data_IF_931991943522
#
_entry.id   IF_931991943522
#
_cell.length_a   1.000
_cell.length_b   1.000
_cell.length_c   1.000
_cell.angle_alpha   90.00
_cell.angle_beta   90.00
_cell.angle_gamma   90.00
#
_symmetry.space_group_name_H-M   'P 1'
#
loop_
_entity.id
_entity.type
_entity.pdbx_description
1 polymer ?
#
# COMPACT_ATOMS: atom_id res chain seq x y z
N UNK A 1 6.70 -24.28 -11.64
CA UNK A 1 6.99 -23.38 -10.27
C UNK A 1 7.47 -21.62 -11.07
N UNK A 2 6.40 -20.88 -10.67
CA UNK A 2 7.63 -19.49 -11.50
C UNK A 2 8.39 -18.57 -10.43
N UNK A 3 9.64 -18.54 -10.42
CA UNK A 3 10.36 -18.03 -9.72
C UNK A 3 10.05 -16.45 -9.97
N UNK A 4 10.08 -15.56 -7.96
CA UNK A 4 9.38 -14.57 -8.05
C UNK A 4 9.82 -14.49 -6.35
N UNK A 5 8.99 -13.11 -5.96
CA UNK A 5 8.85 -12.83 -4.69
C UNK A 5 8.23 -13.26 -3.75
N UNK A 6 8.22 -13.64 -2.72
CA UNK A 6 7.09 -13.84 -1.35
C UNK A 6 5.90 -13.25 -2.12
N UNK A 7 4.80 -13.79 -2.37
CA UNK A 7 3.76 -12.69 -2.51
C UNK A 7 2.71 -12.75 -0.93
N UNK A 8 2.21 -11.79 -0.93
CA UNK A 8 0.54 -11.51 0.27
C UNK A 8 -0.18 -10.78 -0.79
N UNK A 9 -1.46 -11.84 -1.00
CA UNK A 9 -2.50 -10.88 -1.29
C UNK A 9 -3.63 -10.25 -0.37
N UNK A 10 -4.70 -9.12 -0.86
CA UNK A 10 -5.85 -8.90 -0.20
C UNK A 10 -6.93 -9.77 -0.68
N UNK A 11 -6.67 -10.10 -2.49
CA UNK A 11 -7.59 -10.72 -2.94
C UNK A 11 -8.20 -9.57 -3.57
N UNK A 12 -9.90 -9.46 -3.98
CA UNK A 12 -10.34 -8.43 -4.72
C UNK A 12 -10.38 -7.58 -3.74
N UNK A 13 -9.84 -6.09 -4.10
CA UNK A 13 -10.80 -5.12 -3.02
C UNK A 13 -12.36 -4.32 -3.08
N UNK A 14 -12.21 -4.05 -1.68
CA UNK A 14 -13.85 -3.76 -1.59
C UNK A 14 -13.95 -2.15 -2.05
N UNK A 15 -14.96 -2.12 -2.61
CA UNK A 15 -15.01 -0.39 -2.59
C UNK A 15 -16.94 -0.16 -2.79
N UNK A 16 -17.22 0.54 -2.16
CA UNK A 16 -18.55 1.15 -2.66
C UNK A 16 -18.79 1.52 -4.01
N UNK A 17 -20.44 1.53 -4.42
CA UNK A 17 -20.82 2.27 -5.72
C UNK A 17 -20.06 3.50 -6.08
N UNK A 18 -19.63 3.77 -7.47
CA UNK A 18 -19.03 4.52 -7.47
C UNK A 18 -17.41 5.04 -6.09
N UNK A 19 -17.12 4.61 -5.61
CA UNK A 19 -15.98 4.66 -5.02
C UNK A 19 -14.61 4.34 -5.92
N UNK A 20 -13.63 4.33 -5.51
CA UNK A 20 -12.24 4.26 -5.90
C UNK A 20 -11.83 3.02 -6.33
N UNK A 21 -12.18 1.82 -5.92
CA UNK A 21 -11.93 0.36 -6.98
C UNK A 21 -13.82 0.17 -7.59
N UNK A 22 -14.21 0.85 -8.10
CA UNK A 22 -15.49 1.21 -8.76
C UNK A 22 -14.92 1.30 -10.26
N UNK A 23 -14.68 0.34 -11.37
CA UNK A 23 -14.79 0.77 -12.03
C UNK A 23 -16.03 0.76 -13.50
N UNK A 24 -16.97 0.77 -13.12
CA UNK A 24 -18.51 0.67 -13.84
C UNK A 24 -18.40 2.52 -14.10
N UNK A 25 -19.36 2.60 -15.61
CA UNK A 25 -19.16 3.50 -16.06
C UNK A 25 -20.51 4.48 -16.07
N UNK A 26 -20.76 5.37 -16.33
CA UNK A 26 -22.32 6.07 -15.58
C UNK A 26 -23.79 5.32 -16.37
N UNK A 27 -23.24 4.76 -17.20
CA UNK A 27 -24.39 3.73 -17.97
C UNK A 27 -24.85 2.46 -17.67
N UNK A 28 -23.38 1.73 -16.82
CA UNK A 28 -24.03 0.79 -16.25
C UNK A 28 -24.89 0.53 -15.11
N UNK A 29 -25.87 -0.50 -15.68
CA UNK A 29 -27.20 -0.14 -14.65
C UNK A 29 -27.43 -1.61 -14.09
N UNK A 30 -26.32 -2.25 -13.97
CA UNK A 30 -26.27 -3.17 -12.56
C UNK A 30 -24.93 -3.93 -12.09
N UNK A 31 -24.94 -3.40 -10.58
CA UNK A 31 -23.68 -4.36 -9.80
C UNK A 31 -22.84 -5.36 -10.52
N UNK A 32 -21.44 -5.22 -10.58
CA UNK A 32 -20.54 -6.22 -10.84
C UNK A 32 -20.42 -6.39 -12.25
N UNK A 33 -20.99 -5.22 -13.10
CA UNK A 33 -20.21 -5.73 -14.79
C UNK A 33 -19.76 -5.41 -15.45
N UNK A 34 -18.75 -4.00 -14.57
CA UNK A 34 -17.15 -4.23 -14.78
C UNK A 34 -16.22 -5.11 -15.07
N UNK A 35 -14.83 -4.39 -16.08
CA UNK A 35 -14.47 -5.76 -15.90
C UNK A 35 -13.51 -6.20 -14.73
N UNK A 36 -13.13 -5.12 -13.60
CA UNK A 36 -12.99 -5.20 -12.43
C UNK A 36 -13.15 -6.45 -11.80
N UNK A 37 -14.94 -6.34 -11.40
CA UNK A 37 -15.86 -7.13 -10.59
C UNK A 37 -15.79 -8.52 -11.27
N UNK A 38 -15.60 -8.52 -13.07
CA UNK A 38 -15.74 -10.08 -13.19
C UNK A 38 -14.20 -10.64 -13.30
N UNK A 39 -13.19 -9.95 -12.68
CA UNK A 39 -12.00 -10.78 -12.99
C UNK A 39 -11.62 -10.93 -11.41
N UNK A 40 -12.83 -10.36 -10.36
CA UNK A 40 -12.77 -10.22 -9.02
C UNK A 40 -11.59 -9.50 -8.69
N UNK A 41 -11.04 -8.31 -9.46
CA UNK A 41 -10.13 -7.48 -8.95
C UNK A 41 -10.78 -6.59 -7.81
N UNK A 42 -11.85 -6.05 -7.95
CA UNK A 42 -12.73 -5.33 -6.77
C UNK A 42 -14.02 -6.34 -6.61
N UNK A 43 -14.78 -5.81 -5.51
CA UNK A 43 -15.97 -6.35 -5.03
C UNK A 43 -16.88 -4.99 -4.53
N UNK A 44 -18.19 -4.64 -5.33
CA UNK A 44 -18.87 -3.80 -5.18
C UNK A 44 -19.40 -3.79 -4.15
N UNK A 45 -19.43 -3.17 -2.84
CA UNK A 45 -19.97 -3.15 -1.63
C UNK A 45 -21.35 -2.28 -1.41
N UNK A 46 -22.29 -2.73 -0.63
CA UNK A 46 -23.34 -2.09 -0.04
C UNK A 46 -23.69 -2.30 1.34
N UNK A 47 -23.68 -1.94 2.19
CA UNK A 47 -23.44 -1.88 3.78
C UNK A 47 -23.16 -3.42 4.15
N UNK A 48 -23.38 -3.53 5.28
CA UNK A 48 -22.66 -4.45 6.34
C UNK A 48 -22.26 -5.54 5.73
N UNK A 49 -23.25 -6.60 5.03
CA UNK A 49 -23.77 -7.81 4.82
C UNK A 49 -23.04 -8.17 3.64
N UNK A 50 -22.72 -7.05 2.74
CA UNK A 50 -22.35 -7.15 1.40
C UNK A 50 -20.54 -7.04 1.81
N UNK A 51 -19.91 -6.70 2.59
CA UNK A 51 -18.37 -6.39 2.99
C UNK A 51 -18.25 -7.96 3.57
N UNK A 52 -19.10 -8.53 4.34
CA UNK A 52 -18.94 -9.47 4.97
C UNK A 52 -18.82 -10.73 4.30
N UNK A 53 -20.01 -10.84 3.21
CA UNK A 53 -19.45 -11.84 1.76
C UNK A 53 -18.54 -11.34 1.05
N UNK A 54 -18.11 -10.45 0.99
CA UNK A 54 -16.75 -10.69 -0.14
C UNK A 54 -15.35 -10.38 0.88
N UNK A 55 -15.62 -10.25 1.81
CA UNK A 55 -14.53 -10.53 2.82
C UNK A 55 -14.58 -12.28 2.59
N UNK A 56 -15.47 -12.87 2.81
CA UNK A 56 -15.10 -14.36 2.98
C UNK A 56 -15.13 -15.26 2.23
N UNK A 57 -14.96 -13.90 0.94
CA UNK A 57 -14.95 -14.48 -0.50
C UNK A 57 -13.60 -14.75 -0.71
N UNK A 58 -12.82 -13.56 -0.65
CA UNK A 58 -11.52 -13.14 -0.62
C UNK A 58 -10.51 -14.27 0.34
N UNK A 59 -10.87 -14.38 1.40
CA UNK A 59 -10.26 -15.40 2.38
C UNK A 59 -10.47 -16.81 1.89
N UNK A 60 -11.60 -17.09 1.21
CA UNK A 60 -12.05 -18.75 0.79
C UNK A 60 -10.93 -18.10 -0.64
N UNK A 61 -10.48 -17.70 -1.13
CA UNK A 61 -9.87 -17.87 -2.23
C UNK A 61 -8.75 -17.38 -1.72
N UNK A 62 -8.06 -17.60 -1.06
CA UNK A 62 -6.41 -17.34 -0.30
C UNK A 62 -6.12 -16.34 -0.39
N UNK A 63 -7.07 -15.12 0.37
CA UNK A 63 -6.53 -13.91 0.42
C UNK A 63 -5.96 -13.84 2.10
N UNK A 64 -4.58 -13.31 2.35
CA UNK A 64 -4.30 -13.26 3.53
C UNK A 64 -4.69 -11.76 4.64
N UNK A 65 -5.06 -11.08 4.09
CA UNK A 65 -5.28 -9.64 4.60
C UNK A 65 -6.83 -9.39 3.87
N UNK A 66 -7.45 -7.99 4.81
CA UNK A 66 -8.32 -7.49 3.56
C UNK A 66 -8.11 -5.72 3.00
N UNK A 67 -8.13 -5.56 1.63
CA UNK A 67 -8.60 -3.91 1.77
C UNK A 67 -9.48 -3.79 0.73
N UNK A 68 -9.62 -2.09 1.60
CA UNK A 68 -11.25 -1.49 1.41
C UNK A 68 -10.77 -0.14 1.16
N UNK A 69 -11.95 0.64 0.01
CA UNK A 69 -11.74 1.63 -0.49
C UNK A 69 -12.11 2.54 0.75
N UNK A 70 -11.81 3.22 1.63
CA UNK A 70 -12.50 4.21 2.56
C UNK A 70 -12.79 5.29 2.27
N UNK A 71 -11.78 5.97 0.98
CA UNK A 71 -11.89 7.74 0.65
C UNK A 71 -11.99 7.69 -1.17
N UNK A 72 -11.56 8.52 -1.54
CA UNK A 72 -11.70 9.07 -2.48
C UNK A 72 -10.45 8.87 -3.25
N UNK A 73 -10.12 8.71 -4.86
CA UNK A 73 -8.91 8.49 -5.27
C UNK A 73 -8.53 9.47 -6.45
N UNK A 74 -7.03 9.56 -6.85
CA UNK A 74 -6.77 10.27 -8.14
C UNK A 74 -7.56 9.64 -9.06
N UNK A 75 -6.75 8.59 -9.13
CA UNK A 75 -7.10 7.42 -10.75
C UNK A 75 -8.54 7.11 -11.23
N UNK A 76 -10.03 7.12 -10.27
CA UNK A 76 -10.90 6.99 -10.32
C UNK A 76 -11.57 8.44 -10.90
N UNK A 77 -13.00 8.63 -11.09
CA UNK A 77 -13.63 9.50 -11.97
C UNK A 77 -14.29 9.89 -11.50
N UNK A 78 -15.42 9.29 -10.28
CA UNK A 78 -16.16 9.55 -9.56
C UNK A 78 -16.41 10.23 -8.07
N UNK A 79 -15.14 9.83 -7.38
CA UNK A 79 -14.85 10.03 -6.40
C UNK A 79 -13.84 11.12 -5.93
N UNK A 80 -14.61 12.05 -5.82
CA UNK A 80 -13.61 13.36 -5.25
C UNK A 80 -12.65 12.79 -4.01
N UNK A 81 -11.70 13.65 -3.72
CA UNK A 81 -10.47 13.16 -2.75
C UNK A 81 -11.31 13.28 -1.32
N UNK A 82 -12.20 13.98 -1.10
CA UNK A 82 -12.76 14.19 0.56
C UNK A 82 -13.68 13.88 0.56
N UNK A 83 -14.34 12.29 -0.34
CA UNK A 83 -15.39 11.98 0.29
C UNK A 83 -14.97 10.12 1.08
N UNK A 84 -16.33 10.33 2.32
CA UNK A 84 -15.96 9.15 3.14
C UNK A 84 -16.69 8.08 1.95
N UNK A 85 -16.01 7.27 1.68
CA UNK A 85 -16.58 6.46 0.49
C UNK A 85 -17.21 5.60 1.28
N UNK A 86 -16.59 4.46 2.29
CA UNK A 86 -17.10 3.53 2.98
C UNK A 86 -17.65 3.91 3.91
N UNK A 87 -18.78 3.55 4.68
CA UNK A 87 -18.98 3.83 6.10
C UNK A 87 -18.81 3.64 6.97
N UNK A 88 -18.97 3.98 8.69
CA UNK A 88 -18.91 3.56 9.49
C UNK A 88 -18.67 2.05 10.00
N UNK A 89 -19.91 1.25 9.90
CA UNK A 89 -20.09 0.14 9.46
C UNK A 89 -19.91 -0.91 8.53
N UNK A 90 -19.60 -0.52 7.80
CA UNK A 90 -18.68 -1.09 6.30
C UNK A 90 -16.96 -1.59 6.97
N UNK A 91 -16.81 -0.43 7.65
CA UNK A 91 -15.47 -0.54 7.76
C UNK A 91 -15.46 -1.46 9.07
N UNK A 92 -16.33 -1.03 9.81
CA UNK A 92 -16.38 -2.63 11.24
C UNK A 92 -16.65 -3.49 10.97
N UNK A 93 -17.17 -3.95 9.61
CA UNK A 93 -17.58 -5.13 9.00
C UNK A 93 -15.99 -6.07 8.93
N UNK A 94 -15.52 -5.11 7.74
CA UNK A 94 -14.30 -5.78 7.10
C UNK A 94 -13.50 -5.56 8.43
N UNK A 95 -13.43 -4.60 9.59
CA UNK A 95 -12.26 -4.97 10.87
C UNK A 95 -12.78 -6.55 11.79
N UNK A 96 -14.03 -6.47 11.90
CA UNK A 96 -14.92 -7.84 12.34
C UNK A 96 -14.40 -8.78 11.61
N UNK A 97 -14.49 -9.21 10.45
CA UNK A 97 -14.13 -10.66 10.04
C UNK A 97 -12.70 -10.75 9.62
N UNK A 98 -11.66 -9.51 8.99
CA UNK A 98 -10.64 -9.45 9.34
C UNK A 98 -10.17 -10.02 10.99
N UNK A 99 -10.69 -9.76 12.07
CA UNK A 99 -10.10 -10.21 13.31
C UNK A 99 -10.74 -11.79 13.36
N UNK A 100 -11.70 -12.20 13.00
CA UNK A 100 -12.53 -13.91 13.06
C UNK A 100 -11.53 -14.57 12.42
N UNK A 101 -10.68 -14.26 11.36
CA UNK A 101 -9.77 -14.52 10.42
C UNK A 101 -8.30 -14.49 10.95
N UNK A 102 -7.95 -14.00 11.77
CA UNK A 102 -6.62 -13.81 12.48
C UNK A 102 -5.77 -12.97 11.66
N UNK A 103 -6.51 -11.84 10.97
CA UNK A 103 -5.48 -10.80 10.17
C UNK A 103 -6.46 -9.25 10.62
N UNK A 104 -5.68 -8.52 9.65
CA UNK A 104 -5.45 -7.10 9.55
C UNK A 104 -6.29 -6.71 8.40
N UNK A 105 -6.72 -5.31 8.06
CA UNK A 105 -7.67 -4.34 7.32
C UNK A 105 -6.47 -3.76 6.71
N UNK A 106 -6.40 -3.28 5.58
CA UNK A 106 -5.82 -2.05 4.92
C UNK A 106 -6.79 -1.23 4.17
N UNK A 107 -6.91 -0.17 4.38
CA UNK A 107 -7.53 0.91 3.81
C UNK A 107 -6.65 2.17 2.27
N UNK A 108 -7.40 2.29 1.76
CA UNK A 108 -7.01 3.36 0.72
C UNK A 108 -8.03 4.60 1.20
N UNK A 109 -7.27 5.80 1.51
CA UNK A 109 -7.86 6.95 1.90
C UNK A 109 -6.70 8.31 1.81
N UNK A 110 -7.46 9.60 1.43
CA UNK A 110 -6.65 11.08 1.62
C UNK A 110 -6.75 11.53 2.63
N UNK A 111 -7.70 11.83 2.95
CA UNK A 111 -8.03 13.04 4.56
C UNK A 111 -8.25 12.61 5.76
N UNK A 112 -8.38 13.22 6.57
CA UNK A 112 -8.46 13.34 8.28
C UNK A 112 -10.07 12.46 8.32
N UNK A 113 -10.69 12.55 7.54
CA UNK A 113 -12.21 12.12 7.85
C UNK A 113 -12.44 10.32 7.97
N UNK A 114 -11.60 9.82 6.99
CA UNK A 114 -11.50 8.32 6.39
C UNK A 114 -10.70 7.77 7.30
N UNK A 115 -9.40 8.68 7.37
CA UNK A 115 -8.25 8.21 8.70
C UNK A 115 -8.87 7.93 9.76
N UNK A 116 -9.27 9.11 10.35
CA UNK A 116 -9.84 8.82 11.66
C UNK A 116 -11.40 7.66 12.16
N UNK A 117 -12.08 7.89 11.32
CA UNK A 117 -12.90 6.38 10.94
C UNK A 117 -12.25 5.39 10.76
N UNK A 118 -11.82 4.88 9.96
CA UNK A 118 -10.66 4.19 10.49
C UNK A 118 -10.09 3.32 11.04
N UNK A 119 -9.32 4.73 11.64
CA UNK A 119 -8.85 4.14 13.14
C UNK A 119 -9.71 3.86 14.29
N UNK A 120 -10.92 4.64 14.40
CA UNK A 120 -12.17 4.41 14.98
C UNK A 120 -12.53 2.69 15.13
N UNK A 121 -12.25 2.11 13.96
CA UNK A 121 -12.96 0.69 13.29
C UNK A 121 -11.92 -0.22 13.99
N UNK A 122 -10.63 0.03 13.76
CA UNK A 122 -9.17 -0.41 14.65
C UNK A 122 -8.89 -1.23 13.12
N UNK A 123 -8.85 -0.06 12.39
CA UNK A 123 -7.63 -1.02 11.06
C UNK A 123 -6.31 -0.42 11.53
N UNK A 124 -5.79 -1.54 10.17
CA UNK A 124 -4.13 -1.40 11.28
C UNK A 124 -3.03 -0.94 10.08
N UNK A 125 -3.27 -1.03 8.76
CA UNK A 125 -2.55 -0.52 7.43
C UNK A 125 -3.15 0.94 6.93
N UNK A 126 -2.54 1.66 6.75
CA UNK A 126 -3.05 3.42 6.21
C UNK A 126 -2.19 3.39 4.96
N UNK A 127 -3.02 3.26 3.69
CA UNK A 127 -1.72 3.38 2.73
C UNK A 127 -2.95 5.02 2.20
N UNK A 128 -1.87 5.78 1.81
CA UNK A 128 -1.48 7.03 1.31
C UNK A 128 -1.55 8.15 2.54
N UNK A 129 -2.98 8.83 2.86
CA UNK A 129 -3.22 10.06 3.68
C UNK A 129 -2.27 10.85 3.49
N UNK A 130 -2.06 11.13 2.40
CA UNK A 130 -1.63 12.32 1.69
C UNK A 130 -2.07 13.72 2.10
N UNK A 131 -3.51 13.59 2.79
CA UNK A 131 -3.78 15.00 2.91
C UNK A 131 -4.35 14.84 4.68
N UNK A 132 -4.33 14.04 5.34
CA UNK A 132 -3.78 14.23 6.44
C UNK A 132 -3.39 15.29 7.01
N UNK A 133 -3.97 15.75 8.40
CA UNK A 133 -3.15 17.18 9.17
C UNK A 133 -2.37 16.17 10.65
N UNK A 134 -2.09 17.61 10.87
CA UNK A 134 -0.96 17.06 12.12
C UNK A 134 -2.01 16.23 13.23
N UNK A 135 -3.15 16.76 13.97
CA UNK A 135 -3.75 15.94 14.64
C UNK A 135 -4.34 14.43 14.30
N UNK A 136 -4.39 13.96 13.35
CA UNK A 136 -4.94 12.86 12.92
C UNK A 136 -2.87 11.89 12.73
N UNK A 137 -2.10 12.66 12.66
CA UNK A 137 -1.05 12.15 12.16
C UNK A 137 -0.30 11.73 14.21
N UNK A 138 -0.40 12.42 14.87
CA UNK A 138 -0.23 12.62 16.34
C UNK A 138 -1.00 11.52 16.93
N UNK A 139 -2.16 11.05 16.23
CA UNK A 139 -3.01 10.24 16.87
C UNK A 139 -2.87 9.26 16.57
N UNK A 140 -2.05 8.76 15.55
CA UNK A 140 -1.16 7.80 14.68
C UNK A 140 -0.35 7.19 15.15
N UNK A 141 0.74 8.22 15.77
CA UNK A 141 2.27 8.26 16.53
C UNK A 141 1.52 7.58 17.50
N UNK A 142 0.94 8.22 18.21
CA UNK A 142 0.29 7.03 19.69
C UNK A 142 0.09 5.50 19.61
N UNK A 143 -0.42 5.16 18.50
CA UNK A 143 -0.61 3.39 18.33
C UNK A 143 0.17 2.59 18.00
N UNK A 144 1.37 3.36 18.17
CA UNK A 144 3.18 2.91 17.74
C UNK A 144 2.60 1.89 16.81
N UNK A 145 3.65 0.41 17.15
CA UNK A 145 3.65 -0.58 16.13
C UNK A 145 2.02 -1.32 16.06
N UNK A 146 1.27 -0.99 16.39
CA UNK A 146 -0.02 -1.02 16.48
C UNK A 146 -1.05 -1.13 14.94
N UNK A 147 -0.42 0.29 14.14
CA UNK A 147 -1.02 0.38 13.28
C UNK A 147 0.53 0.60 12.19
N UNK A 148 0.42 1.12 10.98
CA UNK A 148 0.94 1.68 9.88
C UNK A 148 0.73 2.14 8.78
N UNK A 149 1.16 3.49 8.34
CA UNK A 149 1.30 4.13 7.28
C UNK A 149 2.25 3.69 6.27
N UNK A 150 1.36 3.85 4.75
CA UNK A 150 2.16 2.82 4.09
C UNK A 150 2.11 4.00 3.09
N UNK A 151 3.47 4.44 2.61
CA UNK A 151 4.30 5.39 1.75
C UNK A 151 4.34 5.04 0.09
N UNK A 152 3.85 5.83 -1.17
CA UNK A 152 4.48 5.40 -2.28
C UNK A 152 4.66 6.81 -2.84
N UNK A 153 6.47 7.10 -2.35
CA UNK A 153 6.60 8.76 -2.97
C UNK A 153 6.99 8.38 -4.11
N UNK A 154 7.24 7.00 -4.96
CA UNK A 154 7.07 7.46 -6.10
C UNK A 154 6.41 7.84 -6.99
N UNK A 155 5.05 7.28 -6.66
CA UNK A 155 3.54 7.65 -7.51
C UNK A 155 3.28 8.89 -7.48
N UNK A 156 3.44 9.22 -5.56
CA UNK A 156 2.10 10.41 -5.33
C UNK A 156 3.52 11.57 -5.08
N UNK A 157 4.77 11.34 -4.96
CA UNK A 157 5.85 12.79 -5.05
C UNK A 157 6.58 13.01 -6.49
N UNK A 158 6.44 11.82 -6.86
CA UNK A 158 7.27 12.04 -8.43
C UNK A 158 6.36 12.08 -9.57
N UNK A 159 5.44 11.40 -9.76
CA UNK A 159 4.35 11.25 -10.84
C UNK A 159 3.19 12.29 -10.09
N UNK A 160 2.64 12.08 -9.82
CA UNK A 160 1.38 12.92 -9.43
C UNK A 160 1.95 14.66 -8.87
N UNK A 161 3.23 14.80 -8.15
CA UNK A 161 3.37 16.09 -8.12
C UNK A 161 4.07 16.95 -8.73
N UNK A 162 3.64 16.89 -10.11
CA UNK A 162 4.03 17.41 -11.21
C UNK A 162 2.68 16.76 -12.78
N UNK A 163 2.11 17.74 -13.06
CA UNK A 163 1.15 17.63 -13.85
C UNK A 163 1.30 16.93 -15.52
N UNK A 164 2.29 17.42 -15.69
CA UNK A 164 3.14 17.09 -16.81
C UNK A 164 3.51 15.62 -16.73
N UNK A 165 3.72 15.12 -15.79
CA UNK A 165 4.36 13.96 -15.62
C UNK A 165 3.10 12.59 -15.84
N UNK A 166 2.41 13.28 -15.44
CA UNK A 166 0.85 12.31 -15.35
C UNK A 166 0.64 12.00 -16.91
N UNK A 167 0.47 10.34 -16.61
CA UNK A 167 -0.41 9.31 -18.25
C UNK A 167 -0.92 10.42 -18.67
N UNK A 168 -1.16 10.12 -20.25
CA UNK A 168 -2.01 11.29 -20.75
C UNK A 168 -3.36 10.87 -20.90
N UNK A 169 -3.53 9.28 -20.60
CA UNK A 169 -4.74 8.62 -20.03
C UNK A 169 -5.86 9.28 -19.08
N UNK A 170 -5.11 9.95 -18.14
CA UNK A 170 -5.49 10.97 -17.03
C UNK A 170 -6.31 12.12 -17.74
N UNK A 171 -7.62 12.35 -17.16
CA UNK A 171 -8.56 13.23 -17.31
C UNK A 171 -7.82 15.01 -16.95
N UNK A 172 -8.21 16.27 -16.88
CA UNK A 172 -7.49 17.21 -16.40
C UNK A 172 -8.01 17.37 -15.34
N UNK A 173 -9.44 16.65 -14.64
CA UNK A 173 -9.90 16.99 -13.09
C UNK A 173 -9.11 16.23 -12.25
N UNK A 174 -8.42 14.56 -12.79
CA UNK A 174 -7.51 13.52 -12.28
C UNK A 174 -6.44 13.91 -11.86
N UNK A 175 -6.15 14.53 -13.16
CA UNK A 175 -4.44 15.24 -12.94
C UNK A 175 -4.63 16.50 -11.49
N UNK A 176 -5.67 17.54 -11.59
CA UNK A 176 -5.57 18.53 -10.60
C UNK A 176 -5.99 18.29 -9.36
N UNK A 177 -6.38 16.71 -9.19
CA UNK A 177 -6.23 15.76 -8.09
C UNK A 177 -4.93 15.15 -7.71
N UNK A 178 -4.29 14.50 -8.72
CA UNK A 178 -2.36 14.31 -8.45
C UNK A 178 -1.59 15.12 -8.34
N UNK A 179 -1.89 16.97 -8.65
CA UNK A 179 -0.94 17.98 -8.00
C UNK A 179 -1.41 17.93 -6.67
N UNK A 180 -2.50 18.00 -5.86
CA UNK A 180 -2.79 18.01 -4.70
C UNK A 180 -2.35 17.16 -3.70
N UNK A 181 -2.65 15.92 -4.06
CA UNK A 181 -2.25 14.81 -3.46
C UNK A 181 -0.90 14.78 -3.06
N UNK A 182 0.35 15.44 -4.28
CA UNK A 182 1.27 14.99 -4.53
C UNK A 182 2.04 16.41 -4.05
N UNK A 183 1.37 17.32 -3.44
CA UNK A 183 1.76 18.77 -2.58
C UNK A 183 1.34 18.15 -1.22
N UNK A 184 0.44 17.67 -0.78
CA UNK A 184 0.10 16.90 -0.07
C UNK A 184 0.94 15.25 1.01
N UNK A 185 1.70 14.67 0.22
CA UNK A 185 2.10 13.77 0.56
C UNK A 185 3.62 14.20 1.01
N UNK A 186 4.09 15.62 0.38
CA UNK A 186 5.69 15.81 1.15
C UNK A 186 5.38 16.13 2.01
N UNK A 187 4.30 16.90 2.40
CA UNK A 187 3.90 17.23 3.88
C UNK A 187 3.29 16.40 4.46
N UNK A 188 2.57 14.88 4.15
CA UNK A 188 2.50 14.26 5.02
C UNK A 188 3.43 13.12 5.50
N UNK A 189 4.39 12.90 4.57
CA UNK A 189 5.70 12.33 4.92
C UNK A 189 6.55 13.34 5.58
N UNK A 190 6.38 14.47 6.20
CA UNK A 190 7.43 15.32 7.13
C UNK A 190 6.80 14.89 8.18
N UNK A 191 5.53 15.24 8.15
CA UNK A 191 4.81 15.13 9.60
C UNK A 191 5.11 13.60 10.42
N UNK A 192 4.80 12.29 8.94
CA UNK A 192 4.93 11.44 9.91
C UNK A 192 6.28 11.15 10.61
N UNK A 193 7.63 11.43 9.90
CA UNK A 193 8.44 11.56 9.95
C UNK A 193 9.17 12.08 11.28
N UNK A 194 8.76 13.28 11.20
CA UNK A 194 8.30 14.12 12.57
C UNK A 194 8.09 13.33 13.96
N UNK A 195 6.98 12.94 13.87
CA UNK A 195 6.23 11.86 14.80
C UNK A 195 6.53 10.71 15.15
N UNK A 196 7.71 9.93 14.78
CA UNK A 196 7.87 8.32 14.44
C UNK A 196 6.63 7.46 14.75
N UNK A 197 6.04 7.73 13.82
CA UNK A 197 4.98 7.20 12.90
C UNK A 197 5.52 6.04 12.52
N UNK A 198 5.23 4.40 12.81
CA UNK A 198 5.53 3.20 12.37
C UNK A 198 4.99 3.04 10.74
N UNK A 199 6.42 3.18 9.77
CA UNK A 199 6.28 3.38 8.24
C UNK A 199 6.69 2.06 7.62
N UNK A 200 5.77 1.70 6.21
CA UNK A 200 6.47 0.91 5.16
C UNK A 200 6.18 1.50 3.99
N UNK A 201 7.04 1.54 2.88
CA UNK A 201 6.79 1.56 1.20
C UNK A 201 6.25 0.57 0.91
N UNK A 202 5.86 1.52 -0.06
CA UNK A 202 4.81 0.87 -1.47
C UNK A 202 5.32 1.43 -2.89
N UNK A 203 4.71 0.83 -3.78
CA UNK A 203 4.90 1.56 -4.94
C UNK A 203 3.87 1.85 -5.88
N UNK A 204 2.47 1.36 -5.46
CA UNK A 204 1.01 1.47 -5.84
C UNK A 204 1.40 1.26 -7.36
N UNK A 205 1.77 -0.19 -7.82
CA UNK A 205 1.89 -0.20 -9.24
C UNK A 205 0.72 -0.98 -10.20
N UNK A 206 -0.09 -0.43 -11.09
CA UNK A 206 -0.90 -1.15 -11.39
C UNK A 206 -0.66 -1.89 -12.60
N UNK A 207 0.76 -1.92 -13.21
CA UNK A 207 1.27 -2.55 -14.65
C UNK A 207 2.49 -2.80 -14.66
N UNK A 208 2.50 -4.39 -14.82
CA UNK A 208 3.96 -4.14 -15.19
C UNK A 208 4.89 -3.22 -16.31
N UNK A 209 4.13 -2.60 -16.89
CA UNK A 209 4.68 -1.51 -18.08
C UNK A 209 5.34 -0.21 -17.49
N UNK A 210 5.29 -0.62 -16.24
CA UNK A 210 5.84 0.60 -15.40
C UNK A 210 7.40 0.51 -14.60
N UNK A 211 8.16 -1.00 -15.52
CA UNK A 211 8.76 -1.70 -15.00
C UNK A 211 9.60 -1.26 -13.47
N UNK A 212 10.41 -0.98 -12.93
CA UNK A 212 11.74 -1.67 -11.63
C UNK A 212 10.78 -0.11 -10.74
N UNK A 213 9.78 0.77 -10.43
CA UNK A 213 9.46 1.38 -9.65
C UNK A 213 9.32 1.24 -8.25
N UNK A 214 10.08 -0.36 -7.59
CA UNK A 214 9.87 -0.41 -6.40
C UNK A 214 11.24 -0.36 -5.86
N UNK A 215 12.34 0.18 -6.75
CA UNK A 215 13.77 0.96 -6.41
C UNK A 215 13.73 2.53 -6.26
N UNK A 216 12.86 2.90 -7.92
CA UNK A 216 12.72 4.11 -7.71
C UNK A 216 11.84 4.80 -6.67
N UNK A 217 10.81 4.02 -5.78
CA UNK A 217 10.06 4.47 -4.76
C UNK A 217 11.34 4.56 -3.43
N UNK A 218 12.17 3.34 -3.66
CA UNK A 218 13.02 3.57 -2.01
C UNK A 218 13.79 5.03 -2.33
N UNK A 219 14.64 5.52 -3.92
CA UNK A 219 15.67 6.82 -3.42
C UNK A 219 14.35 7.66 -4.10
N UNK A 220 13.53 7.78 -4.28
CA UNK A 220 12.42 8.84 -4.42
C UNK A 220 11.82 9.52 -2.62
N UNK A 221 11.78 8.62 -1.71
CA UNK A 221 12.00 8.56 -0.01
C UNK A 221 12.91 9.39 0.01
N UNK A 222 14.34 8.84 0.06
CA UNK A 222 16.06 9.89 0.03
C UNK A 222 16.15 11.11 -0.58
N UNK A 223 15.51 11.04 -2.06
CA UNK A 223 16.18 12.06 -2.25
C UNK A 223 14.86 13.30 -2.87
N UNK A 224 13.89 13.21 -2.81
CA UNK A 224 12.43 13.70 -2.79
C UNK A 224 11.89 14.18 -1.61
N UNK A 225 12.11 13.69 -0.69
CA UNK A 225 10.87 13.88 1.15
C UNK A 225 11.97 14.13 1.81
N UNK A 226 13.62 13.83 1.84
CA UNK A 226 14.80 13.84 2.61
C UNK A 226 14.67 12.93 3.62
N UNK A 227 14.42 11.34 3.62
CA UNK A 227 14.27 10.58 4.96
C UNK A 227 15.61 9.84 4.73
N UNK A 228 16.35 9.75 5.60
CA UNK A 228 17.27 9.03 6.22
C UNK A 228 17.59 7.64 5.47
N UNK A 229 18.93 7.28 4.75
CA UNK A 229 18.85 6.15 3.73
C UNK A 229 18.56 4.88 4.27
N UNK A 230 19.04 4.70 5.76
CA UNK A 230 18.88 3.12 6.55
C UNK A 230 17.15 3.59 6.78
N UNK A 231 16.56 4.51 7.07
CA UNK A 231 15.31 4.67 7.21
C UNK A 231 14.23 4.07 6.06
N UNK A 232 14.71 4.70 4.61
CA UNK A 232 13.84 4.32 3.76
C UNK A 232 14.03 3.22 3.15
N UNK A 233 15.59 2.11 3.49
CA UNK A 233 16.00 1.04 3.08
C UNK A 233 14.48 -0.05 4.33
N UNK A 234 14.39 0.61 5.40
CA UNK A 234 13.87 -0.39 6.52
C UNK A 234 12.60 -0.26 6.69
N UNK A 235 11.99 1.05 5.75
CA UNK A 235 10.56 0.65 5.47
C UNK A 235 10.13 -0.49 4.35
N UNK A 236 10.95 -0.75 3.60
CA UNK A 236 10.80 -1.91 2.23
C UNK A 236 11.18 -2.95 2.87
N UNK A 237 11.84 -3.25 4.06
CA UNK A 237 12.58 -4.25 4.65
C UNK A 237 11.93 -5.08 5.91
N UNK A 238 12.86 -4.09 7.04
CA UNK A 238 12.35 -4.86 8.19
C UNK A 238 10.86 -4.34 8.52
N UNK A 239 10.75 -3.69 8.59
CA UNK A 239 9.28 -2.77 9.21
C UNK A 239 8.32 -3.59 8.12
N UNK A 240 8.36 -3.57 6.63
CA UNK A 240 7.40 -4.55 5.54
C UNK A 240 7.13 -5.97 6.05
N UNK A 241 8.38 -6.84 6.80
CA UNK A 241 8.51 -7.71 7.07
C UNK A 241 7.55 -7.77 8.66
N UNK A 242 7.78 -7.07 9.26
CA UNK A 242 6.61 -7.52 10.41
C UNK A 242 5.10 -6.66 10.14
N UNK A 243 4.99 -5.81 9.25
CA UNK A 243 3.82 -6.16 8.86
C UNK A 243 2.59 -7.33 8.45
N UNK A 244 3.73 -7.74 7.47
CA UNK A 244 3.26 -8.99 6.52
C UNK A 244 3.11 -10.41 7.68
N UNK A 245 3.46 -9.97 8.63
CA UNK A 245 3.45 -11.07 9.97
C UNK A 245 2.01 -10.97 10.21
N UNK A 246 1.26 -9.77 10.79
CA UNK A 246 0.02 -9.31 10.60
C UNK A 246 -1.01 -10.57 10.67
N UNK A 247 -0.75 -11.44 8.69
CA UNK A 247 -1.56 -12.07 8.40
C UNK A 247 -1.81 -13.33 9.58
N UNK A 248 -0.82 -13.48 10.44
CA UNK A 248 -0.99 -14.61 11.47
C UNK A 248 -1.18 -15.96 10.87
N UNK A 249 -2.45 -16.55 11.17
CA UNK A 249 -3.17 -17.62 10.71
C UNK A 249 -2.85 -17.94 9.27
N UNK A 250 -2.88 -16.84 8.77
CA UNK A 250 -3.36 -16.79 7.00
C UNK A 250 -1.43 -16.45 6.20
N UNK A 251 -0.44 -16.25 7.19
CA UNK A 251 0.94 -15.72 6.77
C UNK A 251 1.07 -17.32 6.05
N UNK A 252 1.63 -17.00 4.63
CA UNK A 252 1.98 -18.12 3.61
C UNK A 252 3.50 -18.19 3.71
N UNK A 253 4.12 -17.63 4.80
CA UNK A 253 5.26 -18.14 5.07
C UNK A 253 5.46 -18.34 6.48
N UNK A 254 5.04 -18.95 7.60
CA UNK A 254 4.79 -19.12 8.82
C UNK A 254 6.10 -18.60 10.03
N UNK A 255 7.14 -19.65 9.04
CA UNK A 255 7.97 -20.36 9.97
C UNK A 255 9.19 -19.42 10.62
N UNK A 256 9.37 -18.41 9.20
CA UNK A 256 10.52 -17.60 10.09
C UNK A 256 10.07 -15.70 9.93
N UNK A 257 11.25 -15.28 9.82
CA UNK A 257 11.06 -13.95 9.78
C UNK A 257 11.33 -13.35 8.83
N UNK A 258 10.78 -11.96 7.70
CA UNK A 258 11.21 -11.73 6.52
C UNK A 258 11.61 -9.87 6.91
N UNK A 259 12.38 -9.96 5.91
CA UNK A 259 12.83 -8.62 5.74
C UNK A 259 14.21 -8.18 6.64
N UNK A 260 15.20 -9.21 7.33
CA UNK A 260 16.19 -8.95 8.06
C UNK A 260 17.14 -9.90 8.08
N UNK A 261 18.13 -9.86 8.44
CA UNK A 261 19.35 -10.72 8.17
C UNK A 261 19.46 -10.73 9.85
N UNK A 262 19.48 -11.84 10.23
CA UNK A 262 19.24 -12.22 11.57
C UNK A 262 18.87 -13.61 11.98
N UNK A 263 19.01 -14.83 12.94
CA UNK A 263 18.70 -15.96 13.51
C UNK A 263 16.89 -16.06 12.97
N UNK A 264 16.95 -17.08 12.70
CA UNK A 264 15.32 -17.18 12.23
C UNK A 264 14.69 -16.34 11.65
N UNK A 265 15.46 -16.43 10.41
CA UNK A 265 15.12 -15.31 9.29
C UNK A 265 14.98 -16.03 7.81
N UNK A 266 14.00 -16.22 6.71
CA UNK A 266 14.22 -16.45 5.68
C UNK A 266 15.70 -16.01 5.25
N UNK A 267 16.65 -16.70 4.41
CA UNK A 267 17.58 -16.53 3.88
C UNK A 267 17.22 -15.56 2.29
N UNK A 268 16.85 -14.51 2.69
CA UNK A 268 16.66 -13.54 1.76
C UNK A 268 17.69 -12.51 1.29
N UNK A 269 18.28 -12.70 0.22
CA UNK A 269 19.70 -11.60 0.11
C UNK A 269 19.82 -10.68 -0.73
N UNK A 270 20.00 -9.64 -0.91
CA UNK A 270 20.43 -8.89 -1.97
C UNK A 270 21.49 -8.08 -1.48
N UNK A 271 22.95 -8.71 -2.49
CA UNK A 271 24.31 -8.36 -2.21
C UNK A 271 24.56 -7.07 -2.88
N UNK A 272 25.34 -5.71 -3.01
CA UNK A 272 25.12 -5.23 -3.70
C UNK A 272 26.47 -4.23 -3.73
N UNK A 273 27.59 -4.09 -4.69
CA UNK A 273 28.64 -4.01 -4.90
C UNK A 273 28.64 -2.14 -4.46
N UNK A 274 28.90 -1.68 -3.69
CA UNK A 274 28.53 -0.73 -2.52
C UNK A 274 27.71 -0.66 -1.89
N UNK A 275 27.47 0.88 -0.64
CA UNK A 275 26.93 0.87 0.26
C UNK A 275 25.90 2.01 -0.25
N UNK A 276 24.68 1.62 0.33
CA UNK A 276 23.20 1.96 -0.19
C UNK A 276 23.14 3.31 0.72
N UNK A 277 23.55 3.26 2.11
CA UNK A 277 23.39 3.79 3.17
C UNK A 277 24.06 5.40 2.67
N UNK A 278 25.61 4.98 1.98
CA UNK A 278 26.36 6.39 1.34
C UNK A 278 25.28 6.63 -0.34
N UNK A 279 25.06 6.05 -0.99
CA UNK A 279 24.55 6.39 -2.08
C UNK A 279 23.03 5.50 -2.16
N UNK A 280 22.27 5.87 -2.14
CA UNK A 280 21.42 5.06 -2.29
C UNK A 280 20.40 4.93 -3.53
N UNK A 281 21.06 5.53 -4.36
CA UNK A 281 20.96 5.34 -6.38
C UNK A 281 21.51 4.40 -6.87
N UNK A 282 22.37 3.90 -6.22
CA UNK A 282 23.27 2.46 -6.30
C UNK A 282 22.53 1.51 -6.47
N UNK A 283 20.69 1.23 -5.93
CA UNK A 283 20.04 0.09 -5.94
C UNK A 283 19.58 0.39 -7.77
N UNK A 284 19.71 1.28 -8.18
CA UNK A 284 18.86 1.87 -9.44
C UNK A 284 20.03 1.18 -10.80
N UNK A 285 21.02 1.11 -10.16
CA UNK A 285 22.58 0.16 -10.86
C UNK A 285 22.01 -1.52 -10.93
N UNK A 286 21.45 -1.92 -11.93
CA UNK A 286 21.55 -3.59 -11.64
C UNK A 286 22.84 -4.42 -12.01
N UNK A 287 23.77 -3.39 -12.65
CA UNK A 287 25.55 -4.15 -12.85
C UNK A 287 25.73 -4.40 -10.99
N UNK A 288 25.02 -3.63 -10.26
CA UNK A 288 25.39 -3.59 -8.66
C UNK A 288 25.17 -4.66 -8.14
N UNK A 289 24.18 -5.02 -8.40
CA UNK A 289 23.00 -5.92 -7.36
C UNK A 289 24.42 -7.92 -7.97
N UNK A 290 25.13 -8.12 -7.43
CA UNK A 290 25.93 -9.04 -7.66
C UNK A 290 25.02 -10.60 -7.35
N UNK A 291 24.39 -10.27 -5.95
CA UNK A 291 23.71 -11.97 -5.46
C UNK A 291 21.99 -11.46 -5.42
N UNK A 292 21.21 -12.72 -5.53
CA UNK A 292 19.80 -12.91 -5.55
C UNK A 292 19.71 -13.98 -4.80
N UNK A 293 19.44 -14.16 -3.73
CA UNK A 293 19.22 -15.41 -2.92
C UNK A 293 18.09 -15.33 -2.07
N UNK A 294 16.92 -16.28 -2.41
CA UNK A 294 15.74 -16.86 -2.03
C UNK A 294 15.76 -18.24 -1.04
N UNK A 295 15.15 -17.83 -0.01
CA UNK A 295 15.11 -18.97 0.75
C UNK A 295 16.41 -20.24 0.88
N UNK A 296 17.50 -19.18 0.84
CA UNK A 296 19.18 -19.81 0.35
C UNK A 296 19.41 -20.38 -0.66
N UNK A 297 18.46 -20.28 -1.77
CA UNK A 297 19.07 -20.86 -3.11
C UNK A 297 19.20 -19.49 -4.11
N UNK A 298 20.52 -19.49 -4.39
CA UNK A 298 21.18 -18.48 -5.16
C UNK A 298 20.41 -18.48 -6.68
N UNK A 299 19.65 -17.55 -7.10
CA UNK A 299 19.01 -17.06 -8.65
C UNK A 299 20.22 -16.11 -9.18
N UNK A 300 20.67 -15.11 -8.46
CA UNK A 300 22.13 -14.37 -9.70
C UNK A 300 23.04 -15.02 -8.67
N UNK A 301 24.07 -15.20 -9.02
CA UNK A 301 25.83 -14.56 -8.97
C UNK A 301 26.60 -14.31 -10.21
N UNK A 302 27.35 -12.90 -9.50
CA UNK A 302 28.56 -12.58 -10.79
C UNK A 302 29.36 -11.97 -9.87
N UNK A 303 29.92 -12.64 -8.66
CA UNK A 303 30.78 -12.06 -7.98
C UNK A 303 32.24 -12.79 -8.40
#
# INVERSE_FOLDING_TARGET
>A
QLIGPRLYTSGGVLSPTGGHGDWGGPTDTKRNVDYGAMVEQSFIIEGRDSVIEASRRNFRNGAHFTKIMAGGGVASLYDPLEIYAATQEEVEAAVLIAREYGTYVAIHAYHDGSYNRSLDAGVRSFEHGFLVTEPTVRRMARMDDEIVWSFQCYMSVATFGDYDSMPDFFTHEQKLKGVAVGEGARNAAAMMLEHDVFMIGGSDMFSPAYGPIMKEDITCRVNMVDYPPAHALKMSTGNAGIVLKWSDVLDPYPTYHIGRIAPDSYADILLWDGNPLQNIDLILDESKLHLIMKDGVIYKDIM
#
